data_IF_741802238062
#
_entry.id   IF_741802238062
#
_cell.length_a   1.000
_cell.length_b   1.000
_cell.length_c   1.000
_cell.angle_alpha   90.00
_cell.angle_beta   90.00
_cell.angle_gamma   90.00
#
_symmetry.space_group_name_H-M   'P 1'
#
loop_
_entity.id
_entity.type
_entity.pdbx_description
1 polymer ?
#
# COMPACT_ATOMS: atom_id res chain seq x y z
N UNK A 1 32.58 -20.14 -21.09
CA UNK A 1 31.62 -19.30 -21.28
C UNK A 1 32.02 -18.01 -19.81
N UNK A 2 31.54 -17.08 -20.29
CA UNK A 2 31.05 -15.83 -19.19
C UNK A 2 30.29 -16.23 -18.65
N UNK A 3 29.90 -15.71 -17.29
CA UNK A 3 28.16 -16.03 -16.69
C UNK A 3 27.80 -14.35 -17.30
N UNK A 4 26.27 -14.82 -17.97
CA UNK A 4 26.14 -13.57 -18.08
C UNK A 4 25.52 -12.55 -16.77
N UNK A 5 25.55 -11.25 -17.09
CA UNK A 5 25.52 -10.34 -15.77
C UNK A 5 23.84 -10.74 -15.07
N UNK A 6 23.71 -10.80 -14.05
CA UNK A 6 22.88 -11.01 -13.01
C UNK A 6 22.56 -9.25 -12.83
N UNK A 7 20.87 -9.47 -13.31
CA UNK A 7 20.46 -8.44 -13.40
C UNK A 7 19.25 -7.86 -12.25
N UNK A 8 18.80 -7.43 -11.39
CA UNK A 8 17.67 -7.36 -10.67
C UNK A 8 16.80 -6.13 -10.91
N UNK A 9 15.63 -6.26 -11.26
CA UNK A 9 14.04 -5.81 -11.54
C UNK A 9 13.77 -5.78 -9.72
N UNK A 10 12.94 -4.08 -9.67
CA UNK A 10 12.70 -3.95 -8.65
C UNK A 10 11.37 -3.25 -9.37
N UNK A 11 10.40 -3.72 -8.35
CA UNK A 11 9.02 -3.37 -8.75
C UNK A 11 8.81 -2.48 -7.19
N UNK A 12 7.70 -1.15 -7.28
CA UNK A 12 6.89 -0.87 -6.60
C UNK A 12 5.34 -1.65 -6.38
N UNK A 13 4.66 -1.35 -5.16
CA UNK A 13 3.75 -2.03 -4.76
C UNK A 13 2.23 -1.89 -5.25
N UNK A 14 2.16 -0.24 -4.60
CA UNK A 14 0.62 -0.10 -4.61
C UNK A 14 0.68 0.46 -6.21
N UNK A 15 -0.35 -0.02 -6.74
CA UNK A 15 -1.37 0.48 -8.05
C UNK A 15 0.36 -0.27 -9.54
N UNK A 16 1.22 -1.20 -8.65
CA UNK A 16 2.17 -1.66 -9.82
C UNK A 16 2.24 -3.17 -9.58
N UNK A 17 2.05 -4.06 -8.56
CA UNK A 17 2.21 -5.07 -7.87
C UNK A 17 0.67 -5.09 -7.73
N UNK A 18 0.24 -4.40 -7.07
CA UNK A 18 -1.55 -4.57 -6.57
C UNK A 18 -2.31 -3.34 -7.06
N UNK A 19 -3.64 -4.27 -8.06
CA UNK A 19 -4.30 -3.34 -9.07
C UNK A 19 -4.90 -1.93 -8.17
N UNK A 20 -4.47 -1.96 -6.68
CA UNK A 20 -4.46 -0.63 -6.27
C UNK A 20 -4.08 -0.18 -5.18
N UNK A 21 -3.96 0.78 -4.81
CA UNK A 21 -3.61 1.41 -3.37
C UNK A 21 -3.57 0.82 -2.36
N UNK A 22 -2.67 -0.14 -1.34
CA UNK A 22 -3.21 -0.44 -0.06
C UNK A 22 -3.65 0.32 1.00
N UNK A 23 -3.15 1.38 1.47
CA UNK A 23 -3.46 2.08 1.77
C UNK A 23 -4.64 2.93 1.95
N UNK A 24 -4.96 3.90 0.79
CA UNK A 24 -6.42 3.87 0.61
C UNK A 24 -7.05 2.77 0.92
N UNK A 25 -6.81 1.56 -0.24
CA UNK A 25 -8.18 0.38 0.45
C UNK A 25 -8.20 -0.25 1.82
N UNK A 26 -7.42 -0.46 2.93
CA UNK A 26 -7.20 -0.09 4.23
C UNK A 26 -8.53 0.97 4.78
N UNK A 27 -7.86 2.30 4.45
CA UNK A 27 -8.55 3.25 5.13
C UNK A 27 -10.41 3.28 4.35
N UNK A 28 -10.68 3.06 3.48
CA UNK A 28 -12.25 2.80 3.35
C UNK A 28 -12.63 1.49 3.79
N UNK A 29 -11.74 0.39 3.82
CA UNK A 29 -12.01 -0.78 4.15
C UNK A 29 -12.96 -0.82 5.84
N UNK A 30 -11.64 -0.31 6.94
CA UNK A 30 -11.34 -0.60 8.30
C UNK A 30 -11.90 0.95 8.96
N UNK A 31 -11.72 1.79 8.31
CA UNK A 31 -11.81 3.44 9.01
C UNK A 31 -13.25 3.83 8.53
N UNK A 32 -14.07 4.11 9.61
CA UNK A 32 -15.10 4.41 9.85
C UNK A 32 -15.65 6.47 10.74
N UNK A 33 -13.78 6.91 10.13
CA UNK A 33 -13.99 8.07 10.90
C UNK A 33 -13.22 9.03 9.80
N UNK A 34 -14.24 10.18 9.79
CA UNK A 34 -13.09 11.26 8.90
C UNK A 34 -11.96 11.74 9.35
N UNK A 35 -10.90 11.80 8.25
CA UNK A 35 -9.44 12.34 8.87
C UNK A 35 -10.21 13.88 9.44
N UNK A 36 -8.91 14.56 10.66
CA UNK A 36 -8.81 15.73 10.87
C UNK A 36 -8.61 16.52 9.12
N UNK A 37 -8.78 17.42 9.15
CA UNK A 37 -8.17 18.58 7.83
C UNK A 37 -6.85 18.84 8.41
N UNK A 38 -6.33 19.17 9.56
CA UNK A 38 -4.95 19.70 10.00
C UNK A 38 -3.70 18.06 9.34
N UNK A 39 -4.54 17.21 9.59
CA UNK A 39 -3.53 15.91 9.35
C UNK A 39 -3.23 16.16 7.36
N UNK A 40 -4.71 16.59 6.78
CA UNK A 40 -4.34 16.20 5.29
C UNK A 40 -3.77 17.38 4.71
N UNK A 41 -3.96 18.57 5.53
CA UNK A 41 -2.92 20.01 5.33
C UNK A 41 -1.33 19.72 5.45
N UNK A 42 -1.03 19.08 6.60
CA UNK A 42 0.29 18.63 6.88
C UNK A 42 1.03 17.60 5.87
N UNK A 43 0.05 16.92 5.39
CA UNK A 43 0.92 15.93 4.27
C UNK A 43 1.08 16.69 3.42
N UNK A 44 0.15 17.91 2.85
CA UNK A 44 0.44 18.84 1.13
C UNK A 44 1.53 19.26 1.56
N UNK A 45 1.47 19.96 2.55
CA UNK A 45 2.66 20.96 2.93
C UNK A 45 3.72 20.18 3.12
N UNK A 46 3.64 19.36 3.72
CA UNK A 46 5.30 18.76 3.97
C UNK A 46 5.97 17.54 2.62
N UNK A 47 5.00 17.46 1.73
CA UNK A 47 5.49 16.18 0.52
C UNK A 47 5.42 15.21 1.28
N UNK A 48 4.98 14.55 2.91
CA UNK A 48 5.60 13.28 3.35
C UNK A 48 4.19 13.18 4.10
N UNK A 49 3.89 11.70 3.11
CA UNK A 49 2.60 11.35 3.53
C UNK A 49 2.64 10.38 4.94
N UNK A 50 3.86 9.76 5.79
CA UNK A 50 3.84 8.93 6.57
C UNK A 50 3.16 9.37 7.52
N UNK A 51 3.24 11.13 8.61
CA UNK A 51 2.56 11.71 9.50
C UNK A 51 1.14 11.04 8.94
N UNK A 52 0.59 11.36 7.87
CA UNK A 52 -0.87 11.08 7.75
C UNK A 52 -0.83 9.57 8.22
N UNK A 53 -0.35 8.92 7.70
CA UNK A 53 -0.29 7.41 7.62
C UNK A 53 -0.47 6.88 9.16
N UNK A 54 0.02 7.20 10.23
CA UNK A 54 -0.04 6.68 10.83
C UNK A 54 -0.72 7.55 12.05
N UNK A 55 -1.50 8.41 11.88
CA UNK A 55 -2.49 9.40 12.63
C UNK A 55 -3.63 8.44 12.20
N UNK A 56 -3.71 8.03 10.60
CA UNK A 56 -4.75 6.83 10.36
C UNK A 56 -4.98 5.65 11.14
N UNK A 57 -3.46 4.98 11.17
CA UNK A 57 -3.34 3.25 11.77
C UNK A 57 -3.30 3.60 13.25
N UNK A 58 -3.06 4.88 14.05
CA UNK A 58 -3.15 4.60 15.27
C UNK A 58 -5.03 4.97 15.82
N UNK A 59 -5.25 6.06 14.83
CA UNK A 59 -7.37 6.18 15.00
C UNK A 59 -7.77 4.43 14.75
N UNK A 60 -7.54 3.83 13.80
CA UNK A 60 -7.82 2.64 13.76
C UNK A 60 -7.58 1.77 14.83
N UNK A 61 -6.54 1.65 15.16
CA UNK A 61 -5.78 0.66 16.18
C UNK A 61 -7.08 0.91 17.64
N UNK A 62 -7.10 2.35 17.94
CA UNK A 62 -7.93 2.95 18.95
C UNK A 62 -9.17 2.43 18.73
N UNK A 63 -10.02 2.34 17.74
CA UNK A 63 -11.02 1.78 17.12
C UNK A 63 -11.00 0.13 17.29
N UNK A 64 -10.17 -0.73 17.41
CA UNK A 64 -10.09 -2.04 18.12
C UNK A 64 -9.68 -2.18 16.57
N UNK A 65 -9.42 -2.06 15.90
CA UNK A 65 -8.71 -2.73 14.33
C UNK A 65 -7.44 -3.47 14.44
N UNK A 66 -7.69 -4.89 14.28
CA UNK A 66 -6.87 -5.71 14.71
C UNK A 66 -5.60 -5.84 13.32
N UNK A 67 -4.53 -5.99 13.46
CA UNK A 67 -3.54 -7.05 12.53
C UNK A 67 -4.15 -7.56 11.33
N UNK A 68 -5.12 -8.79 11.92
CA UNK A 68 -5.89 -9.50 11.03
C UNK A 68 -6.66 -9.18 10.28
N UNK A 69 -7.42 -7.95 10.68
CA UNK A 69 -8.36 -7.30 9.55
C UNK A 69 -8.05 -6.35 8.66
N UNK A 70 -6.41 -5.92 8.73
CA UNK A 70 -5.71 -5.56 7.82
C UNK A 70 -4.93 -6.07 7.12
N UNK A 71 -4.60 -7.24 7.39
CA UNK A 71 -3.95 -8.06 6.09
C UNK A 71 -4.90 -8.58 5.23
N UNK A 72 -6.49 -9.06 6.17
CA UNK A 72 -7.68 -9.88 5.42
C UNK A 72 -7.59 -8.43 4.07
N UNK A 73 -7.62 -7.40 4.15
CA UNK A 73 -8.02 -6.51 3.17
C UNK A 73 -6.99 -6.41 2.39
N UNK A 74 -5.80 -6.44 2.90
CA UNK A 74 -4.90 -5.88 2.21
C UNK A 74 -4.32 -7.25 0.96
N UNK A 75 -4.86 -8.77 1.38
CA UNK A 75 -4.43 -10.03 0.48
C UNK A 75 -6.20 -10.41 -0.46
N UNK A 76 -6.54 -9.58 0.05
CA UNK A 76 -7.76 -9.57 -1.09
C UNK A 76 -7.88 -8.87 -2.25
N UNK A 77 -7.09 -7.53 -2.42
CA UNK A 77 -6.35 -6.67 -3.31
C UNK A 77 -6.02 -7.62 -4.35
N UNK A 78 -6.06 -7.83 -5.67
CA UNK A 78 -5.85 -8.63 -7.13
C UNK A 78 -4.66 -7.94 -7.00
N UNK A 79 -3.86 -8.61 -7.69
CA UNK A 79 -2.86 -8.36 -8.69
C UNK A 79 -2.89 -7.18 -9.92
N UNK A 80 -1.94 -6.37 -10.19
CA UNK A 80 -2.44 -6.04 -11.51
C UNK A 80 -2.49 -7.32 -12.66
N UNK A 81 -3.16 -6.60 -13.58
CA UNK A 81 -3.27 -7.69 -14.43
C UNK A 81 -2.42 -7.96 -15.73
N UNK A 82 -1.58 -8.81 -15.71
CA UNK A 82 -0.44 -9.24 -16.40
C UNK A 82 0.81 -8.73 -16.06
N UNK A 83 0.79 -8.94 -14.07
CA UNK A 83 1.92 -8.92 -13.85
C UNK A 83 2.69 -10.02 -14.06
N UNK A 84 2.31 -11.55 -14.09
CA UNK A 84 2.60 -12.69 -14.61
C UNK A 84 3.15 -12.90 -15.26
N UNK A 85 2.74 -12.30 -16.54
CA UNK A 85 3.82 -12.18 -17.66
C UNK A 85 4.66 -11.60 -17.85
N UNK A 86 4.86 -10.45 -16.93
CA UNK A 86 5.74 -9.24 -16.67
C UNK A 86 6.83 -10.33 -15.80
N UNK A 87 6.42 -10.99 -15.12
CA UNK A 87 7.63 -11.56 -13.88
C UNK A 87 8.18 -12.62 -14.78
N UNK A 88 7.46 -13.64 -15.65
CA UNK A 88 7.70 -15.02 -16.60
C UNK A 88 8.45 -13.86 -17.68
N UNK A 89 8.48 -12.83 -17.83
CA UNK A 89 9.46 -12.58 -19.55
C UNK A 89 11.07 -12.54 -18.19
N UNK A 90 11.02 -11.60 -17.08
CA UNK A 90 12.46 -11.56 -16.33
C UNK A 90 12.95 -12.67 -16.08
N UNK A 91 12.35 -13.93 -16.46
CA UNK A 91 12.89 -15.40 -15.57
C UNK A 91 13.83 -15.95 -16.47
#
# INVERSE_FOLDING_TARGET
>A
MMASPRFLAVFDFDNTITDSDTFYTVHEHLHTGKMTQEAKDACVATGNYMPYERLVFSSMRDKGVTRAQIRAVVESIPSVQGLEDVLRFLE
#
